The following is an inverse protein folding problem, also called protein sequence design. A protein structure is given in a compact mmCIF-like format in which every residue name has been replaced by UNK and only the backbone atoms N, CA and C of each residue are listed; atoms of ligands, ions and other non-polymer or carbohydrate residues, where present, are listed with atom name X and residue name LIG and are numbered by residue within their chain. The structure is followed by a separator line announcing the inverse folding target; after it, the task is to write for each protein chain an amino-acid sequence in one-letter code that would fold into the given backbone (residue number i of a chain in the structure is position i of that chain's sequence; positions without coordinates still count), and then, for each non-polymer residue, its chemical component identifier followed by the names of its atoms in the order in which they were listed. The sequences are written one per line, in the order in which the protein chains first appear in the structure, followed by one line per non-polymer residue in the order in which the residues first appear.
data_IF_816996141018
#
_entry.id   IF_816996141018
#
_cell.length_a   1.000
_cell.length_b   1.000
_cell.length_c   1.000
_cell.angle_alpha   90.00
_cell.angle_beta   90.00
_cell.angle_gamma   90.00
#
_symmetry.space_group_name_H-M   'P 1'
#
loop_
_entity.id
_entity.type
_entity.pdbx_description
1 polymer ?
#
# COMPACT_ATOMS: atom_id res chain seq x y z
N UNK A 1 -5.46 10.97 -21.66
CA UNK A 1 -4.74 11.28 -20.52
C UNK A 1 -5.44 10.03 -19.13
N UNK A 2 -4.42 9.30 -18.67
CA UNK A 2 -4.51 8.23 -17.63
C UNK A 2 -5.84 9.01 -16.40
N UNK A 3 -5.53 10.30 -15.86
CA UNK A 3 -6.37 10.50 -14.88
C UNK A 3 -7.80 11.26 -16.03
N UNK A 4 -7.81 11.81 -16.77
CA UNK A 4 -8.95 12.11 -17.32
C UNK A 4 -9.77 10.77 -17.46
N UNK A 5 -9.80 9.69 -17.98
CA UNK A 5 -10.08 8.43 -18.48
C UNK A 5 -10.16 8.10 -17.09
N UNK A 6 -9.77 8.23 -16.12
CA UNK A 6 -10.10 7.36 -14.58
C UNK A 6 -11.52 8.79 -14.21
N UNK A 7 -11.33 9.66 -14.65
CA UNK A 7 -12.60 10.73 -14.05
C UNK A 7 -14.03 10.02 -14.63
N UNK A 8 -14.21 9.87 -15.89
CA UNK A 8 -14.90 9.69 -17.13
C UNK A 8 -15.44 8.21 -17.14
N UNK A 9 -14.73 7.25 -17.11
CA UNK A 9 -15.06 5.79 -17.06
C UNK A 9 -15.75 5.07 -16.20
N UNK A 10 -17.03 5.03 -15.91
CA UNK A 10 -17.63 4.19 -15.15
C UNK A 10 -17.24 2.88 -15.17
N UNK A 11 -16.55 2.28 -15.50
CA UNK A 11 -16.20 1.08 -16.02
C UNK A 11 -15.21 0.62 -14.91
N UNK A 12 -14.14 1.83 -14.87
CA UNK A 12 -13.15 1.50 -13.79
C UNK A 12 -12.90 0.84 -12.44
N UNK A 13 -12.09 -0.08 -12.20
CA UNK A 13 -12.05 -0.80 -11.28
C UNK A 13 -12.46 -0.41 -10.08
N UNK A 14 -12.22 1.03 -9.70
CA UNK A 14 -12.14 2.30 -8.63
C UNK A 14 -13.90 2.71 -8.58
N UNK A 15 -14.59 2.34 -9.54
CA UNK A 15 -16.33 3.24 -9.45
C UNK A 15 -17.33 2.17 -9.84
N UNK A 16 -16.86 0.75 -8.56
CA UNK A 16 -17.59 -0.34 -8.58
C UNK A 16 -19.39 0.39 -7.85
N UNK A 17 -18.97 1.62 -7.05
CA UNK A 17 -20.14 1.45 -6.55
C UNK A 17 -20.97 3.28 -7.12
N UNK A 18 -20.42 3.06 -7.88
CA UNK A 18 -20.40 4.88 -8.80
C UNK A 18 -21.84 4.61 -10.31
N UNK A 19 -22.71 5.06 -9.36
CA UNK A 19 -23.78 5.51 -10.19
C UNK A 19 -23.77 6.54 -11.91
N UNK A 20 -23.57 7.63 -11.51
CA UNK A 20 -23.38 8.23 -12.28
C UNK A 20 -21.96 8.90 -12.37
N UNK A 21 -21.40 9.69 -13.15
CA UNK A 21 -20.74 10.43 -13.60
C UNK A 21 -20.61 11.75 -14.40
N UNK A 22 -20.71 12.78 -13.53
CA UNK A 22 -21.57 14.00 -14.02
C UNK A 22 -20.51 14.74 -14.04
N UNK A 23 -20.23 15.81 -15.35
CA UNK A 23 -19.73 16.84 -15.61
C UNK A 23 -19.83 18.20 -15.02
N UNK A 24 -19.37 18.57 -13.91
CA UNK A 24 -19.27 19.57 -13.02
C UNK A 24 -18.57 20.86 -13.86
N UNK A 25 -17.63 21.15 -14.40
CA UNK A 25 -16.91 21.89 -15.18
C UNK A 25 -15.56 21.57 -16.03
N UNK A 26 -15.12 22.45 -17.14
CA UNK A 26 -14.55 22.11 -18.31
C UNK A 26 -14.49 20.86 -18.62
N UNK A 27 -13.87 20.07 -19.58
CA UNK A 27 -13.63 19.13 -20.11
C UNK A 27 -11.89 18.78 -20.33
N UNK A 28 -11.88 17.73 -21.16
CA UNK A 28 -10.94 17.26 -21.86
C UNK A 28 -9.71 18.19 -21.88
N UNK A 29 -10.14 19.53 -22.73
CA UNK A 29 -9.11 20.87 -22.74
C UNK A 29 -8.89 21.69 -21.59
N UNK A 30 -9.21 21.44 -20.93
CA UNK A 30 -8.23 21.90 -19.40
C UNK A 30 -7.88 21.20 -18.68
N UNK A 31 -7.86 19.30 -18.61
CA UNK A 31 -6.60 18.88 -18.23
C UNK A 31 -5.60 18.91 -19.55
N UNK A 32 -6.04 18.79 -20.52
CA UNK A 32 -4.63 19.24 -21.44
C UNK A 32 -4.04 20.29 -21.31
N UNK A 33 -4.68 21.62 -21.21
CA UNK A 33 -4.00 22.87 -20.72
C UNK A 33 -3.32 22.77 -19.11
N UNK A 34 -4.04 22.09 -18.72
CA UNK A 34 -3.01 21.62 -17.48
C UNK A 34 -1.66 21.07 -17.46
N UNK A 35 -1.27 20.05 -18.58
CA UNK A 35 -0.30 19.41 -18.99
C UNK A 35 0.56 20.22 -19.65
N UNK A 36 -0.14 21.11 -20.84
CA UNK A 36 0.67 21.82 -21.84
C UNK A 36 1.27 22.66 -20.71
N UNK A 37 0.47 23.80 -19.90
CA UNK A 37 1.49 24.61 -19.30
C UNK A 37 2.64 24.59 -18.02
N UNK A 38 2.29 23.32 -17.92
CA UNK A 38 3.17 22.30 -17.10
C UNK A 38 4.44 22.23 -18.13
N UNK A 39 4.39 21.34 -18.95
CA UNK A 39 5.41 21.44 -20.11
C UNK A 39 6.01 22.57 -20.73
N UNK A 40 5.39 23.63 -20.53
CA UNK A 40 5.94 24.87 -21.26
C UNK A 40 6.65 25.27 -20.31
N UNK A 41 6.19 25.32 -18.75
CA UNK A 41 7.22 26.07 -17.66
C UNK A 41 8.10 25.09 -17.39
N UNK A 42 8.33 23.73 -17.73
CA UNK A 42 9.80 23.22 -17.60
C UNK A 42 10.51 23.45 -18.80
N UNK A 43 10.23 23.14 -19.56
CA UNK A 43 10.91 24.00 -20.68
C UNK A 43 11.40 25.52 -20.83
N UNK A 44 10.99 26.37 -19.95
CA UNK A 44 11.44 27.51 -19.61
C UNK A 44 12.34 27.82 -18.32
N UNK A 45 12.04 26.66 -17.55
CA UNK A 45 13.13 26.41 -16.71
C UNK A 45 14.75 25.91 -17.36
N UNK A 46 14.14 24.66 -18.20
CA UNK A 46 15.48 23.96 -19.04
C UNK A 46 15.95 25.78 -19.11
N UNK A 47 15.52 26.49 -20.47
CA UNK A 47 16.13 27.26 -20.80
C UNK A 47 16.51 27.72 -20.44
N UNK A 48 16.63 28.36 -18.81
CA UNK A 48 17.23 29.09 -18.05
C UNK A 48 18.07 28.51 -17.27
N UNK A 49 18.60 27.26 -17.48
CA UNK A 49 19.25 26.38 -17.19
C UNK A 49 19.28 26.04 -15.68
N UNK A 50 17.88 26.44 -15.03
CA UNK A 50 17.45 26.07 -14.00
C UNK A 50 17.13 24.87 -13.15
N UNK A 51 18.26 24.21 -13.09
CA UNK A 51 17.36 22.43 -12.40
C UNK A 51 16.96 22.31 -11.30
N UNK A 52 16.52 20.95 -10.58
CA UNK A 52 15.58 21.04 -9.50
C UNK A 52 14.62 19.81 -10.20
N UNK A 53 13.73 19.18 -8.99
CA UNK A 53 12.84 18.35 -9.32
C UNK A 53 11.67 18.71 -10.43
N UNK A 54 11.62 18.22 -11.39
CA UNK A 54 10.45 18.64 -12.44
C UNK A 54 9.27 18.70 -11.52
N UNK A 55 8.59 19.84 -12.00
CA UNK A 55 6.99 20.13 -11.43
C UNK A 55 6.50 19.26 -11.81
N UNK A 56 4.87 19.12 -10.87
CA UNK A 56 3.85 17.94 -11.22
C UNK A 56 2.54 19.07 -12.16
N UNK A 57 1.86 18.51 -12.38
CA UNK A 57 1.07 19.18 -13.84
C UNK A 57 -0.08 19.90 -12.91
N UNK A 58 -1.04 19.13 -12.08
CA UNK A 58 -2.30 19.84 -11.10
C UNK A 58 -2.08 19.34 -9.52
N UNK A 59 -2.76 19.54 -9.05
CA UNK A 59 -3.55 19.11 -7.73
C UNK A 59 -4.56 18.96 -8.07
N UNK A 60 -5.58 18.08 -7.13
CA UNK A 60 -6.69 17.62 -6.81
C UNK A 60 -7.23 17.77 -5.80
N UNK A 61 -8.32 17.99 -5.50
CA UNK A 61 -8.73 17.99 -4.23
C UNK A 61 -10.30 17.08 -4.47
N UNK A 62 -10.45 16.45 -3.62
CA UNK A 62 -11.44 15.56 -3.76
C UNK A 62 -12.97 16.14 -2.23
N UNK A 63 -13.84 16.29 -2.79
CA UNK A 63 -15.22 17.14 -1.64
C UNK A 63 -16.09 16.22 -1.84
N UNK A 64 -16.39 15.40 -0.74
CA UNK A 64 -17.28 14.47 -0.52
C UNK A 64 -17.81 14.87 0.42
N UNK A 65 -19.49 14.33 0.25
CA UNK A 65 -20.65 14.36 1.07
C UNK A 65 -20.81 12.98 1.76
N UNK A 66 -21.41 13.09 3.01
CA UNK A 66 -21.90 11.72 3.61
C UNK A 66 -23.22 10.95 2.68
N UNK A 67 -23.43 10.17 2.35
CA UNK A 67 -24.51 9.56 2.29
C UNK A 67 -25.68 10.54 2.83
N UNK A 68 -26.74 9.84 2.06
CA UNK A 68 -27.87 10.54 2.48
C UNK A 68 -28.35 12.28 2.11
N UNK A 69 -27.23 12.84 1.67
CA UNK A 69 -27.01 13.97 1.01
C UNK A 69 -26.40 13.93 -0.47
N UNK A 70 -27.64 14.46 -1.33
CA UNK A 70 -27.92 14.27 -2.44
C UNK A 70 -27.89 16.16 -3.67
N UNK A 71 -26.57 16.53 -3.44
CA UNK A 71 -27.41 17.75 -4.21
C UNK A 71 -27.57 17.39 -5.44
N UNK A 72 -28.34 18.65 -6.31
CA UNK A 72 -28.24 18.83 -7.28
C UNK A 72 -26.99 18.81 -8.43
N UNK A 73 -26.93 18.56 -9.61
CA UNK A 73 -25.69 19.21 -10.12
C UNK A 73 -25.73 20.49 -10.49
N UNK A 74 -27.17 21.48 -10.67
CA UNK A 74 -26.77 22.69 -9.94
C UNK A 74 -26.34 23.43 -8.84
N UNK A 75 -26.43 22.78 -7.32
CA UNK A 75 -25.98 23.06 -6.30
C UNK A 75 -24.74 22.54 -6.32
N UNK A 76 -24.30 21.41 -6.79
CA UNK A 76 -22.87 21.37 -7.19
C UNK A 76 -21.91 22.15 -7.96
N UNK A 77 -22.65 22.79 -8.86
CA UNK A 77 -21.99 23.83 -9.56
C UNK A 77 -22.13 25.51 -8.62
N UNK A 78 -22.84 25.63 -8.10
CA UNK A 78 -22.81 26.80 -6.76
C UNK A 78 -21.85 26.40 -5.82
N UNK A 79 -21.60 25.35 -5.17
CA UNK A 79 -20.76 24.95 -4.52
C UNK A 79 -19.79 25.09 -5.28
N UNK A 80 -18.99 24.94 -6.40
CA UNK A 80 -17.82 24.99 -6.93
C UNK A 80 -17.76 26.68 -7.56
N UNK A 81 -18.47 27.00 -7.67
CA UNK A 81 -18.08 28.52 -7.71
C UNK A 81 -17.54 29.50 -6.38
N UNK A 82 -18.30 28.98 -5.37
CA UNK A 82 -17.85 29.19 -4.34
C UNK A 82 -16.51 29.39 -3.76
N UNK A 83 -16.29 27.79 -4.00
CA UNK A 83 -14.91 26.99 -4.02
C UNK A 83 -13.53 28.01 -4.81
N UNK A 84 -13.93 28.21 -6.26
CA UNK A 84 -13.31 28.91 -7.19
C UNK A 84 -13.31 30.33 -6.77
N UNK A 85 -14.34 30.99 -6.53
CA UNK A 85 -13.85 32.85 -5.56
C UNK A 85 -12.91 32.43 -4.77
N UNK A 86 -13.02 31.78 -3.77
CA UNK A 86 -12.59 31.68 -2.21
C UNK A 86 -10.96 31.51 -2.88
N UNK A 87 -11.11 30.46 -3.94
CA UNK A 87 -9.64 29.52 -4.25
C UNK A 87 -8.48 31.30 -5.09
N UNK A 88 -8.98 31.73 -6.29
CA UNK A 88 -8.56 32.77 -6.57
C UNK A 88 -8.06 34.01 -6.45
N UNK A 89 -9.25 34.13 -5.00
CA UNK A 89 -8.84 35.40 -4.01
C UNK A 89 -7.19 34.69 -3.41
N UNK A 90 -6.91 33.48 -2.53
CA UNK A 90 -6.21 33.24 -2.42
C UNK A 90 -4.65 33.10 -2.46
N UNK A 91 -4.85 32.99 -4.01
CA UNK A 91 -4.28 32.41 -4.76
C UNK A 91 -3.39 33.93 -5.78
N UNK A 92 -3.82 34.99 -5.26
CA UNK A 92 -3.79 36.26 -6.00
C UNK A 92 -4.28 35.93 -7.60
N UNK A 93 -5.01 35.75 -7.65
CA UNK A 93 -5.29 35.62 -9.78
C UNK A 93 -6.88 35.33 -9.51
N UNK A 94 -7.29 35.92 -10.74
CA UNK A 94 -8.83 36.06 -11.03
C UNK A 94 -9.19 34.93 -11.37
N UNK A 95 -10.67 34.33 -11.43
CA UNK A 95 -11.45 33.39 -11.78
C UNK A 95 -11.12 33.08 -12.86
N UNK A 96 -10.93 33.79 -13.84
CA UNK A 96 -10.76 33.96 -15.36
C UNK A 96 -9.12 33.09 -15.41
N UNK A 97 -8.36 33.15 -15.06
CA UNK A 97 -7.31 32.66 -14.93
C UNK A 97 -6.84 31.10 -14.34
N UNK A 98 -7.71 30.50 -13.66
CA UNK A 98 -8.04 29.66 -12.84
C UNK A 98 -9.04 28.71 -13.52
N UNK A 99 -10.09 29.37 -14.38
CA UNK A 99 -10.79 28.76 -15.23
C UNK A 99 -10.14 27.72 -16.35
N UNK A 100 -9.26 28.15 -17.18
CA UNK A 100 -8.14 27.27 -18.22
C UNK A 100 -7.90 26.09 -17.55
N UNK A 101 -7.54 25.99 -16.52
CA UNK A 101 -6.79 25.20 -15.99
C UNK A 101 -7.67 24.36 -14.84
N UNK A 102 -9.05 24.55 -14.53
CA UNK A 102 -9.80 23.81 -13.64
C UNK A 102 -10.52 22.54 -14.18
N UNK A 103 -10.72 21.95 -13.88
CA UNK A 103 -11.61 20.47 -14.19
C UNK A 103 -12.66 19.72 -13.02
N UNK A 104 -13.49 20.02 -13.13
CA UNK A 104 -14.54 19.18 -11.97
C UNK A 104 -15.22 18.06 -12.56
N UNK A 105 -15.43 17.19 -11.60
CA UNK A 105 -16.47 15.97 -11.94
C UNK A 105 -17.13 15.22 -11.00
N UNK A 106 -17.94 15.03 -10.79
CA UNK A 106 -19.00 14.57 -9.63
C UNK A 106 -19.27 12.89 -10.07
N UNK A 107 -18.44 12.15 -8.79
CA UNK A 107 -18.99 11.15 -9.10
C UNK A 107 -20.37 11.02 -8.00
N UNK A 108 -21.07 10.30 -8.44
CA UNK A 108 -22.67 9.65 -7.68
C UNK A 108 -22.48 8.54 -7.25
N UNK A 109 -22.38 8.20 -5.59
CA UNK A 109 -22.10 6.69 -5.45
C UNK A 109 -23.56 6.27 -4.99
N UNK A 110 -23.47 4.92 -4.89
CA UNK A 110 -24.94 4.30 -4.09
C UNK A 110 -24.77 4.86 -2.73
N UNK A 111 -26.29 5.70 -2.33
CA UNK A 111 -26.84 5.99 -0.86
C UNK A 111 -27.03 5.19 -0.37
N UNK A 112 -27.13 3.71 -0.37
CA UNK A 112 -27.48 2.79 0.78
C UNK A 112 -26.57 3.12 1.74
N UNK A 113 -26.79 2.65 3.07
CA UNK A 113 -25.69 3.00 4.36
C UNK A 113 -25.25 1.73 4.36
N UNK A 114 -25.60 0.50 4.11
CA UNK A 114 -25.40 -0.92 4.14
C UNK A 114 -24.14 -1.21 3.58
N UNK A 115 -24.16 -0.27 2.18
CA UNK A 115 -23.60 -0.66 0.90
C UNK A 115 -21.85 0.70 1.60
N UNK A 116 -20.62 -0.41 0.78
CA UNK A 116 -19.54 0.29 1.28
C UNK A 116 -19.36 1.77 0.23
N UNK A 117 -19.13 2.81 0.91
CA UNK A 117 -18.66 4.13 0.13
C UNK A 117 -18.28 5.31 0.77
N UNK A 118 -18.22 6.32 0.14
CA UNK A 118 -18.42 7.78 1.21
C UNK A 118 -19.27 8.22 1.12
N UNK A 119 -19.92 8.12 -0.01
CA UNK A 119 -21.45 9.11 -0.60
C UNK A 119 -20.71 10.08 -2.19
N UNK A 120 -22.09 10.28 -2.71
CA UNK A 120 -21.66 11.47 -3.86
C UNK A 120 -20.21 12.78 -3.38
N UNK A 121 -19.30 12.49 -4.66
CA UNK A 121 -18.08 13.47 -4.38
C UNK A 121 -17.43 13.90 -5.60
N UNK A 122 -16.90 15.20 -5.51
CA UNK A 122 -16.76 15.85 -6.72
C UNK A 122 -15.37 16.05 -6.65
N UNK A 123 -14.50 15.50 -7.89
CA UNK A 123 -13.14 15.31 -8.05
C UNK A 123 -12.95 17.10 -8.26
N UNK A 124 -12.18 18.18 -7.86
CA UNK A 124 -12.00 19.07 -8.59
C UNK A 124 -9.83 19.02 -8.52
N UNK A 125 -9.57 19.38 -9.88
CA UNK A 125 -8.08 19.15 -10.37
C UNK A 125 -7.80 20.71 -10.83
N UNK A 126 -7.12 21.06 -10.26
CA UNK A 126 -6.55 22.31 -10.86
C UNK A 126 -4.68 22.29 -11.14
N UNK A 127 -4.69 23.00 -12.42
CA UNK A 127 -3.43 23.32 -12.91
C UNK A 127 -2.02 24.14 -12.17
N UNK A 128 -1.58 23.60 -11.84
CA UNK A 128 0.05 24.67 -11.22
C UNK A 128 0.18 25.72 -11.57
N UNK A 129 0.20 25.65 -13.20
CA UNK A 129 0.35 26.67 -13.79
C UNK A 129 -0.40 27.44 -14.49
N UNK A 130 -0.53 28.63 -14.29
CA UNK A 130 -1.79 29.88 -15.40
C UNK A 130 -1.34 29.53 -17.13
N UNK A 131 -2.15 29.97 -17.94
CA UNK A 131 -1.73 30.55 -19.23
C UNK A 131 -0.25 31.33 -19.46
N UNK A 132 -0.23 32.02 -18.58
CA UNK A 132 1.20 33.43 -18.48
C UNK A 132 2.06 32.57 -17.96
N UNK A 133 2.07 31.06 -17.50
CA UNK A 133 3.21 30.28 -16.68
C UNK A 133 3.26 30.88 -15.33
N UNK A 134 2.60 31.56 -14.87
CA UNK A 134 2.43 31.84 -13.47
C UNK A 134 2.77 30.48 -12.60
N UNK A 135 3.13 30.05 -11.95
CA UNK A 135 3.15 29.52 -10.66
C UNK A 135 2.36 29.26 -9.53
N UNK A 136 1.52 28.93 -9.02
CA UNK A 136 0.66 28.39 -8.50
C UNK A 136 1.21 28.07 -7.12
N UNK A 137 2.44 28.10 -6.50
CA UNK A 137 2.59 27.75 -5.06
C UNK A 137 2.50 27.36 -3.99
N UNK A 138 1.17 28.29 -4.01
CA UNK A 138 0.25 28.10 -2.16
C UNK A 138 -0.86 26.70 -2.63
N UNK A 139 -1.10 26.40 -3.60
CA UNK A 139 -2.17 25.16 -4.02
C UNK A 139 -2.06 24.12 -3.37
N UNK A 140 -0.63 23.75 -3.56
CA UNK A 140 0.10 22.66 -2.78
C UNK A 140 -0.22 22.97 -1.02
N UNK A 141 -0.06 24.21 -0.44
CA UNK A 141 0.41 24.27 0.75
C UNK A 141 -1.18 23.89 1.73
N UNK A 142 -0.60 23.64 2.76
CA UNK A 142 -1.99 23.44 4.09
C UNK A 142 -2.55 24.47 4.38
N UNK A 143 -2.35 25.55 3.99
CA UNK A 143 -3.20 26.99 4.24
C UNK A 143 -4.59 27.10 2.79
N UNK A 144 -3.95 26.68 1.53
CA UNK A 144 -5.30 26.35 1.06
C UNK A 144 -6.23 25.40 1.44
N UNK A 145 -5.67 23.72 1.93
CA UNK A 145 -6.53 22.59 1.66
C UNK A 145 -7.35 23.25 3.30
N UNK A 146 -6.81 23.96 3.98
CA UNK A 146 -7.53 24.47 5.21
C UNK A 146 -8.46 25.29 4.65
N UNK A 147 -8.53 26.88 3.66
CA UNK A 147 -9.45 26.95 3.27
C UNK A 147 -10.45 26.34 2.14
N UNK A 148 -10.14 25.80 1.47
CA UNK A 148 -10.97 24.79 0.68
C UNK A 148 -12.04 23.89 1.71
N UNK A 149 -11.74 23.42 2.78
CA UNK A 149 -12.42 22.99 3.77
C UNK A 149 -13.82 23.72 4.43
N UNK A 150 -13.09 24.61 4.94
CA UNK A 150 -14.18 25.71 5.34
C UNK A 150 -14.74 26.46 4.13
N UNK A 151 -14.62 26.71 3.11
CA UNK A 151 -15.18 27.09 2.00
C UNK A 151 -16.24 26.26 1.41
N UNK A 152 -15.89 25.13 1.51
CA UNK A 152 -16.84 23.64 1.02
C UNK A 152 -17.76 23.69 2.16
N UNK A 153 -17.50 23.13 3.80
CA UNK A 153 -18.47 23.60 4.45
C UNK A 153 -19.57 24.63 4.64
N UNK A 154 -18.78 25.81 4.45
CA UNK A 154 -19.73 26.83 4.30
C UNK A 154 -20.98 26.91 3.21
N UNK A 155 -20.58 26.53 1.73
CA UNK A 155 -21.01 26.32 0.41
C UNK A 155 -21.78 25.46 0.63
N UNK A 156 -21.66 24.26 1.02
CA UNK A 156 -22.25 23.09 1.45
C UNK A 156 -23.56 23.08 2.22
N UNK A 157 -23.43 23.87 3.61
CA UNK A 157 -24.82 24.56 4.25
C UNK A 157 -25.70 25.53 3.39
N UNK A 158 -25.00 26.43 2.66
CA UNK A 158 -26.11 27.18 1.76
C UNK A 158 -26.54 26.56 0.83
N UNK A 159 -26.04 25.37 0.03
CA UNK A 159 -26.53 24.91 -0.68
C UNK A 159 -27.99 23.66 -0.34
N UNK A 160 -27.73 23.39 0.85
CA UNK A 160 -28.09 22.12 1.31
C UNK A 160 -28.89 22.41 2.52
N UNK A 161 -28.75 23.74 3.31
CA UNK A 161 -28.94 23.86 4.27
C UNK A 161 -28.39 22.86 5.79
N UNK A 162 -27.55 21.72 5.04
CA UNK A 162 -26.91 20.93 6.75
C UNK A 162 -25.71 21.33 6.81
N UNK A 163 -25.56 21.35 8.21
CA UNK A 163 -24.07 22.01 8.42
C UNK A 163 -23.31 20.76 9.17
N UNK A 164 -22.24 20.94 8.94
CA UNK A 164 -21.34 19.37 9.42
C UNK A 164 -21.11 19.73 10.72
N UNK A 165 -21.76 20.44 11.35
CA UNK A 165 -21.68 20.82 13.25
C UNK A 165 -22.47 20.10 13.52
N UNK A 166 -23.57 19.41 12.92
CA UNK A 166 -25.15 18.67 13.11
C UNK A 166 -24.18 17.11 13.17
N UNK A 167 -23.16 17.01 12.62
CA UNK A 167 -22.33 15.66 12.60
C UNK A 167 -22.26 14.42 13.98
N UNK A 168 -23.05 13.89 14.32
CA UNK A 168 -22.37 12.90 15.08
C UNK A 168 -21.86 11.47 15.17
N UNK A 169 -20.73 11.86 15.49
CA UNK A 169 -19.72 10.44 15.71
C UNK A 169 -20.38 9.26 15.56
N UNK A 170 -20.44 8.15 14.94
CA UNK A 170 -21.09 7.16 15.01
C UNK A 170 -19.88 5.95 15.31
N UNK A 171 -19.59 5.13 16.02
CA UNK A 171 -18.71 4.72 16.14
C UNK A 171 -19.45 3.16 15.38
N UNK A 172 -18.19 3.04 14.49
CA UNK A 172 -18.35 1.55 13.68
C UNK A 172 -18.72 0.14 14.20
N UNK A 173 -18.31 0.43 15.69
CA UNK A 173 -17.73 -0.61 16.46
C UNK A 173 -18.46 -0.76 18.01
N UNK A 174 -18.59 -1.56 18.21
CA UNK A 174 -19.09 -1.56 20.09
C UNK A 174 -17.71 -2.05 20.81
N UNK A 175 -17.70 -1.00 21.65
CA UNK A 175 -16.30 -1.10 22.18
C UNK A 175 -14.95 -0.23 22.18
N UNK A 176 -13.61 -0.23 22.65
CA UNK A 176 -12.51 0.60 22.61
C UNK A 176 -11.69 0.18 21.85
N UNK A 177 -11.44 1.17 20.48
CA UNK A 177 -10.59 0.67 19.52
C UNK A 177 -9.78 -0.40 19.57
N UNK A 178 -9.48 -1.16 18.83
CA UNK A 178 -8.04 -2.22 19.57
C UNK A 178 -7.02 -1.11 18.66
N UNK A 179 -6.24 -0.88 20.04
CA UNK A 179 -5.02 0.34 19.39
C UNK A 179 -4.24 -0.93 18.45
N UNK A 180 -3.48 -0.29 17.07
CA UNK A 180 -3.27 -1.08 16.59
C UNK A 180 -1.74 -1.46 16.95
N UNK A 181 -1.50 -2.90 17.04
CA UNK A 181 -0.13 -3.28 17.75
C UNK A 181 0.98 -2.60 17.27
N UNK A 182 1.74 -2.02 18.11
CA UNK A 182 3.10 -1.64 17.01
C UNK A 182 3.90 -2.35 16.64
N UNK A 183 4.33 -1.55 15.64
CA UNK A 183 5.22 -2.14 14.29
C UNK A 183 6.43 -3.06 15.00
N UNK A 184 6.94 -2.88 15.85
CA UNK A 184 8.28 -3.16 16.49
C UNK A 184 7.65 -4.88 17.30
N UNK A 185 5.64 -4.54 17.69
CA UNK A 185 5.47 -5.73 18.55
C UNK A 185 5.19 -7.17 17.07
N UNK A 186 4.76 -6.62 16.12
CA UNK A 186 4.59 -7.32 15.05
C UNK A 186 5.89 -7.72 14.36
N UNK A 187 7.14 -6.94 14.60
CA UNK A 187 8.23 -7.69 13.86
C UNK A 187 8.79 -8.42 14.50
N UNK A 188 8.28 -8.58 16.12
CA UNK A 188 9.12 -8.84 17.52
C UNK A 188 8.60 -10.74 17.14
N UNK A 189 6.85 -10.80 17.39
CA UNK A 189 6.15 -12.04 16.98
C UNK A 189 6.35 -12.58 15.72
N UNK A 190 6.69 -12.27 14.65
CA UNK A 190 7.01 -13.02 13.47
C UNK A 190 8.34 -12.72 13.54
N UNK A 191 9.60 -12.50 14.19
CA UNK A 191 10.95 -13.24 14.32
C UNK A 191 10.50 -14.03 15.65
N UNK A 192 9.65 -14.34 16.35
CA UNK A 192 9.40 -15.16 17.54
C UNK A 192 9.27 -16.68 16.43
N UNK A 193 7.82 -16.24 15.76
CA UNK A 193 7.54 -17.42 14.71
C UNK A 193 8.68 -18.12 13.88
N UNK A 194 9.60 -17.27 13.09
CA UNK A 194 10.82 -17.60 12.70
C UNK A 194 11.37 -18.35 13.37
N UNK A 195 12.33 -18.42 14.39
CA UNK A 195 13.10 -18.86 15.32
C UNK A 195 12.07 -20.34 15.92
N UNK A 196 11.05 -20.17 16.00
CA UNK A 196 10.27 -21.19 16.78
C UNK A 196 10.28 -22.53 15.36
N UNK A 197 10.11 -22.18 14.17
CA UNK A 197 10.07 -22.94 13.16
C UNK A 197 11.47 -23.48 13.04
N UNK A 198 12.26 -22.47 12.79
CA UNK A 198 13.56 -23.28 13.03
C UNK A 198 14.29 -24.46 13.96
N UNK A 199 13.71 -23.96 15.59
CA UNK A 199 14.01 -24.84 16.29
C UNK A 199 12.86 -26.23 15.90
N UNK A 200 11.96 -26.20 15.33
CA UNK A 200 11.11 -27.27 15.04
C UNK A 200 12.22 -28.17 13.86
N UNK A 201 12.60 -27.55 13.23
CA UNK A 201 13.41 -28.10 11.73
C UNK A 201 14.92 -28.79 12.65
N UNK A 202 15.00 -28.07 13.46
CA UNK A 202 16.83 -28.45 13.66
C UNK A 202 16.44 -29.76 14.63
N UNK A 203 15.23 -29.85 16.06
CA UNK A 203 15.06 -31.16 16.59
C UNK A 203 14.66 -32.25 15.75
N UNK A 204 14.05 -32.18 14.23
CA UNK A 204 13.88 -33.20 14.11
C UNK A 204 14.98 -33.73 12.70
N UNK A 205 15.96 -32.73 12.85
CA UNK A 205 17.60 -33.17 11.87
C UNK A 205 18.20 -33.98 13.01
N UNK A 206 18.33 -33.45 14.18
CA UNK A 206 18.75 -34.44 15.42
C UNK A 206 17.93 -35.44 15.72
N UNK A 207 16.81 -35.93 15.52
CA UNK A 207 16.39 -37.20 15.94
C UNK A 207 16.32 -38.00 14.71
N UNK A 208 16.95 -37.54 13.54
CA UNK A 208 16.93 -38.37 12.16
C UNK A 208 18.37 -38.55 12.60
N UNK A 209 19.26 -38.09 12.78
CA UNK A 209 21.06 -38.39 12.75
C UNK A 209 21.09 -39.25 14.38
N UNK A 210 19.92 -39.08 15.26
CA UNK A 210 20.00 -40.05 16.49
C UNK A 210 19.57 -41.48 15.66
N UNK A 211 18.38 -41.23 15.02
CA UNK A 211 17.97 -42.74 14.32
C UNK A 211 18.96 -43.36 13.23
N UNK A 212 19.84 -42.44 12.58
CA UNK A 212 20.71 -43.13 11.48
C UNK A 212 22.17 -43.64 12.76
N UNK A 213 22.26 -43.00 13.56
CA UNK A 213 23.43 -43.41 14.28
C UNK A 213 22.70 -44.81 15.28
N UNK A 214 21.77 -45.08 15.31
CA UNK A 214 21.32 -46.35 15.79
C UNK A 214 21.47 -47.63 15.05
N UNK A 215 20.86 -47.24 13.61
CA UNK A 215 21.03 -47.98 12.56
C UNK A 215 22.43 -48.57 12.31
N UNK A 216 23.18 -47.49 12.62
CA UNK A 216 24.62 -47.48 11.70
C UNK A 216 25.07 -49.09 13.11
N UNK A 217 25.05 -48.73 14.56
CA UNK A 217 25.24 -49.66 15.52
C UNK A 217 24.94 -51.09 15.26
N UNK A 218 23.22 -51.24 14.69
CA UNK A 218 22.67 -52.31 14.67
C UNK A 218 23.17 -52.96 13.02
N UNK A 219 23.78 -52.21 12.16
CA UNK A 219 23.94 -52.67 11.16
C UNK A 219 22.89 -53.16 9.93
N UNK A 220 21.62 -51.79 10.51
CA UNK A 220 20.22 -52.20 9.37
C UNK A 220 20.70 -50.54 8.31
N UNK A 221 21.18 -51.01 7.24
CA UNK A 221 21.52 -50.55 6.06
C UNK A 221 20.26 -49.87 5.26
N UNK A 222 18.87 -50.60 6.08
CA UNK A 222 17.76 -49.69 4.98
C UNK A 222 17.34 -49.07 5.46
N UNK A 223 17.59 -48.79 6.91
CA UNK A 223 17.29 -47.62 7.86
C UNK A 223 18.56 -46.69 7.49
N UNK A 224 19.56 -46.82 7.87
CA UNK A 224 20.65 -46.04 7.33
C UNK A 224 20.44 -44.89 6.40
N UNK A 225 20.11 -45.62 5.41
CA UNK A 225 20.14 -45.15 3.75
C UNK A 225 18.65 -44.38 4.05
N UNK A 226 17.51 -44.72 4.69
CA UNK A 226 16.19 -43.82 4.57
C UNK A 226 16.59 -42.42 5.53
N UNK A 227 17.22 -42.58 6.78
CA UNK A 227 16.99 -41.66 7.28
C UNK A 227 17.68 -40.42 6.89
N UNK A 228 19.35 -41.04 6.26
CA UNK A 228 20.24 -39.91 5.48
C UNK A 228 19.59 -39.47 4.26
N UNK A 229 18.49 -40.33 3.43
CA UNK A 229 17.86 -39.43 2.46
C UNK A 229 16.83 -38.21 3.06
N UNK A 230 16.29 -38.20 4.32
CA UNK A 230 15.63 -37.61 4.70
C UNK A 230 16.45 -36.19 5.87
N UNK A 231 17.51 -36.23 6.06
CA UNK A 231 18.62 -35.28 6.52
C UNK A 231 18.46 -34.71 5.17
N UNK A 232 19.39 -35.26 4.31
CA UNK A 232 19.69 -34.59 3.01
C UNK A 232 18.32 -33.66 2.30
N UNK A 233 17.48 -34.04 2.34
CA UNK A 233 16.25 -33.60 2.14
C UNK A 233 15.91 -32.38 3.18
N UNK A 234 16.06 -32.91 4.19
CA UNK A 234 15.38 -31.45 5.06
C UNK A 234 17.01 -30.03 4.95
N UNK A 235 17.87 -30.96 4.32
CA UNK A 235 19.05 -29.64 4.54
C UNK A 235 19.00 -28.66 3.33
N UNK A 236 17.84 -29.63 2.34
CA UNK A 236 17.78 -28.54 0.97
C UNK A 236 17.06 -27.75 0.98
N UNK A 237 15.47 -27.86 1.72
CA UNK A 237 14.56 -26.84 2.58
C UNK A 237 15.01 -25.54 3.23
N UNK A 238 16.65 -25.29 2.95
CA UNK A 238 16.51 -24.26 4.02
C UNK A 238 16.98 -23.06 3.04
N UNK A 239 16.59 -22.00 3.25
CA UNK A 239 16.53 -20.70 2.58
C UNK A 239 17.69 -20.23 3.80
N UNK A 240 18.84 -20.19 2.89
CA UNK A 240 20.02 -19.62 3.13
C UNK A 240 20.44 -18.00 3.33
N UNK A 241 19.18 -17.02 2.93
CA UNK A 241 19.28 -15.81 2.40
C UNK A 241 19.51 -14.93 3.47
N UNK A 242 19.71 -15.53 5.09
CA UNK A 242 20.38 -14.73 5.83
C UNK A 242 21.39 -14.87 6.74
N UNK A 243 22.19 -14.31 7.38
CA UNK A 243 23.38 -14.51 7.48
C UNK A 243 23.55 -14.89 9.11
N UNK A 244 22.24 -15.05 10.07
CA UNK A 244 22.16 -15.35 10.92
C UNK A 244 21.83 -17.77 10.79
N UNK A 245 21.12 -17.37 9.27
CA UNK A 245 20.98 -18.67 9.08
C UNK A 245 22.17 -19.94 8.53
N UNK A 246 23.08 -18.99 8.01
CA UNK A 246 24.52 -19.48 7.99
C UNK A 246 25.43 -20.32 8.70
N UNK A 247 25.05 -20.26 10.03
CA UNK A 247 25.56 -21.07 11.24
C UNK A 247 25.06 -22.32 11.51
N UNK A 248 23.58 -22.10 11.55
CA UNK A 248 23.17 -23.12 11.26
C UNK A 248 23.04 -24.55 10.11
N UNK A 249 22.90 -23.68 9.05
CA UNK A 249 23.47 -24.18 7.89
C UNK A 249 24.66 -24.87 7.78
N UNK A 250 25.50 -24.43 8.17
CA UNK A 250 27.14 -25.15 8.21
C UNK A 250 26.96 -26.06 9.34
N UNK A 251 26.45 -25.79 10.04
CA UNK A 251 26.25 -26.75 11.21
C UNK A 251 25.68 -28.51 10.84
N UNK A 252 24.82 -28.17 10.12
CA UNK A 252 23.73 -29.26 9.10
C UNK A 252 24.05 -29.64 8.85
N UNK A 253 25.28 -28.81 7.62
CA UNK A 253 26.10 -29.73 6.82
C UNK A 253 27.35 -30.91 7.55
N UNK A 254 27.78 -30.09 8.45
CA UNK A 254 28.88 -30.79 9.18
C UNK A 254 28.28 -32.28 9.59
N UNK A 255 26.83 -31.74 9.96
CA UNK A 255 26.52 -33.38 10.52
C UNK A 255 26.16 -34.05 9.71
N UNK A 256 25.56 -33.54 7.94
CA UNK A 256 25.74 -34.80 7.23
C UNK A 256 26.79 -35.39 6.40
N UNK A 257 28.08 -34.62 6.52
CA UNK A 257 29.28 -35.14 6.23
C UNK A 257 29.91 -36.09 7.05
N UNK A 258 29.71 -35.61 8.35
CA UNK A 258 30.29 -36.81 9.48
C UNK A 258 29.39 -38.27 8.96
N UNK A 259 28.13 -38.01 9.02
CA UNK A 259 27.33 -38.87 8.66
C UNK A 259 28.05 -39.70 7.63
N UNK A 260 28.09 -39.34 6.43
CA UNK A 260 28.86 -39.98 4.80
C UNK A 260 29.74 -40.09 4.96
N UNK A 261 30.99 -39.82 5.90
CA UNK A 261 32.44 -40.45 6.07
C UNK A 261 32.09 -41.30 7.51
N UNK A 262 31.58 -41.44 8.02
CA UNK A 262 31.34 -42.75 8.90
C UNK A 262 30.61 -43.86 7.64
N UNK A 263 29.71 -43.50 6.88
CA UNK A 263 29.23 -44.44 6.62
C UNK A 263 30.23 -45.21 5.11
N UNK A 264 31.17 -43.99 4.54
CA UNK A 264 32.20 -44.93 3.63
C UNK A 264 33.31 -45.68 4.50
N UNK A 265 33.46 -45.51 5.91
CA UNK A 265 34.63 -45.95 6.78
C UNK A 265 34.10 -47.75 6.75
N UNK A 266 32.67 -48.08 6.77
CA UNK A 266 32.56 -49.62 6.08
C UNK A 266 33.00 -50.71 6.90
N UNK A 267 33.11 -50.70 8.69
CA UNK A 267 32.79 -51.70 9.39
C UNK A 267 32.20 -51.40 10.21
N UNK A 268 30.79 -52.45 10.02
CA UNK A 268 29.76 -52.59 11.14
C UNK A 268 30.63 -52.90 12.51
N UNK A 269 29.97 -52.59 13.61
CA UNK A 269 30.78 -52.69 15.29
C UNK A 269 30.57 -54.32 15.65
N UNK A 270 30.16 -54.91 14.42
CA UNK A 270 29.81 -56.31 15.18
C UNK A 270 31.42 -56.96 14.70
N UNK A 271 31.96 -56.71 15.52
CA UNK A 271 32.96 -57.94 15.79
C UNK A 271 34.08 -57.28 17.26
N UNK A 272 33.06 -57.30 18.43
CA UNK A 272 33.66 -57.51 19.68
C UNK A 272 32.87 -57.69 21.01
N UNK A 273 32.53 -59.32 20.74
CA UNK A 273 31.70 -59.80 21.81
C UNK A 273 33.27 -60.41 22.62
N UNK A 274 33.23 -60.29 23.60
CA UNK A 274 34.13 -60.96 24.72
C UNK A 274 33.50 -62.07 24.84
N UNK A 275 34.48 -63.48 24.37
CA UNK A 275 34.30 -64.81 24.73
C UNK A 275 34.20 -65.15 26.38
N UNK A 276 33.46 -65.70 26.72
CA UNK A 276 33.20 -66.16 28.18
C UNK A 276 34.33 -66.95 28.47
N UNK A 277 35.16 -66.15 30.04
CA UNK A 277 36.20 -66.87 30.21
C UNK A 277 35.66 -68.47 31.37
N UNK A 278 36.11 -69.67 30.62
CA UNK A 278 36.53 -70.59 31.31
C UNK A 278 37.50 -70.98 32.01
#
# INVERSE_FOLDING_TARGET
MAREHYLTNMKHRNHKETEAIVNIYGSEIQSLNMLRNCERYKLKQAAARRGGRPPKEAVEFCFTLPKSIRPSPEKWRQILNTLMVNLASHLDVTTGQLAPISRAVLHQQEQDSLVRGSGDHMHLIIGKFTDNLTYLAELQRKSTTRLLKTAFNNAVYEATGISHQSYQLQKNYSGTAKKKAPSWKVKAARKQEEIKLQEQQLMRMIGQAEKWLQAYELGDIKQMNRQYNRLVKEVDTIDVSSEEIASLYEFMQQLVRKVETKAQKGEPLMNRVPQPLV
#
